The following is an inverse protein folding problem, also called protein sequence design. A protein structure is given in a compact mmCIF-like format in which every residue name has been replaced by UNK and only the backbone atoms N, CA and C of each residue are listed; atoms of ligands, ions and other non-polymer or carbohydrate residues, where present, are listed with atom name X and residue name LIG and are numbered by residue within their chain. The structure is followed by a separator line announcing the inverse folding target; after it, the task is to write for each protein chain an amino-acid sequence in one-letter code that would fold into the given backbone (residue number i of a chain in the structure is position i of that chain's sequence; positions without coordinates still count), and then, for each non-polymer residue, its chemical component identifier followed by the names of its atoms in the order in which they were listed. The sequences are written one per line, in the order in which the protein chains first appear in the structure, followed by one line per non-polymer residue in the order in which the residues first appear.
data_IF_613071689561
#
_entry.id   IF_613071689561
#
_cell.length_a   1.000
_cell.length_b   1.000
_cell.length_c   1.000
_cell.angle_alpha   90.00
_cell.angle_beta   90.00
_cell.angle_gamma   90.00
#
_symmetry.space_group_name_H-M   'P 1'
#
loop_
_entity.id
_entity.type
_entity.pdbx_description
1 polymer ?
#
# COMPACT_ATOMS: atom_id res chain seq x y z
N UNK A 1 -23.55 13.95 -0.70
CA UNK A 1 -21.85 13.38 -0.19
C UNK A 1 -21.41 13.95 0.89
N UNK A 2 -20.68 13.14 1.58
CA UNK A 2 -19.65 13.83 2.48
C UNK A 2 -18.97 15.04 2.36
N UNK A 3 -19.63 15.65 3.47
CA UNK A 3 -18.36 16.68 3.58
C UNK A 3 -17.34 17.02 4.67
N UNK A 4 -15.55 17.48 4.19
CA UNK A 4 -15.41 17.65 5.51
C UNK A 4 -14.91 18.91 5.78
N UNK A 5 -14.57 19.70 7.02
CA UNK A 5 -14.01 20.99 7.13
C UNK A 5 -12.33 20.67 6.85
N UNK A 6 -11.62 21.39 6.47
CA UNK A 6 -10.16 21.28 6.48
C UNK A 6 -9.78 20.44 8.04
N UNK A 7 -10.59 20.65 9.63
CA UNK A 7 -9.96 19.98 10.73
C UNK A 7 -10.10 18.70 10.18
N UNK A 8 -10.88 17.98 10.13
CA UNK A 8 -11.46 16.63 9.75
C UNK A 8 -11.10 16.20 8.52
N UNK A 9 -10.73 17.01 7.45
CA UNK A 9 -9.91 16.47 6.90
C UNK A 9 -8.37 16.04 7.16
N UNK A 10 -8.00 16.85 7.67
CA UNK A 10 -6.44 16.83 8.05
C UNK A 10 -6.37 15.95 9.61
N UNK A 11 -7.42 15.17 9.89
CA UNK A 11 -7.73 13.97 11.00
C UNK A 11 -7.90 13.17 10.34
N UNK A 12 -8.62 12.85 9.28
CA UNK A 12 -8.82 11.07 8.12
C UNK A 12 -7.00 11.12 7.95
N UNK A 13 -6.58 12.23 6.89
CA UNK A 13 -5.37 12.17 6.62
C UNK A 13 -4.23 11.84 7.34
N UNK A 14 -3.89 12.32 8.83
CA UNK A 14 -3.31 12.13 9.76
C UNK A 14 -2.04 13.22 9.63
N UNK A 15 -2.23 14.52 8.69
CA UNK A 15 -1.35 15.56 8.79
C UNK A 15 -2.06 16.81 9.44
N UNK A 16 -1.67 18.11 9.77
CA UNK A 16 -1.72 19.18 10.34
C UNK A 16 -2.76 20.16 9.27
N UNK A 17 -3.55 20.64 9.72
CA UNK A 17 -4.48 21.30 9.11
C UNK A 17 -3.90 22.75 8.29
N UNK A 18 -2.99 22.69 8.39
CA UNK A 18 -1.69 23.75 7.65
C UNK A 18 -1.49 23.32 5.91
N UNK A 19 -1.47 22.23 6.40
CA UNK A 19 -0.68 21.13 5.48
C UNK A 19 -2.06 21.41 4.44
N UNK A 20 -3.41 20.69 5.45
CA UNK A 20 -4.15 20.65 4.00
C UNK A 20 -4.76 22.18 3.36
N UNK A 21 -4.68 23.29 3.93
CA UNK A 21 -4.89 24.33 3.41
C UNK A 21 -3.70 24.78 2.09
N UNK A 22 -2.48 24.00 2.45
CA UNK A 22 -1.62 24.58 1.64
C UNK A 22 -1.82 23.61 0.72
N UNK A 23 -2.14 22.15 0.40
CA UNK A 23 -2.79 21.27 -0.45
C UNK A 23 -3.92 22.11 -1.37
N UNK A 24 -5.05 22.54 -0.79
CA UNK A 24 -6.24 23.35 -1.48
C UNK A 24 -5.18 24.75 -2.06
N UNK A 25 -4.93 25.14 -1.42
CA UNK A 25 -4.18 26.53 -2.21
C UNK A 25 -3.22 26.34 -3.34
N UNK A 26 -2.04 25.38 -3.04
CA UNK A 26 -1.49 24.49 -4.23
C UNK A 26 -2.41 23.94 -5.50
N UNK A 27 -4.11 23.72 -5.24
CA UNK A 27 -5.11 22.80 -6.14
C UNK A 27 -5.01 21.66 -6.06
N UNK A 28 -4.07 21.10 -5.17
CA UNK A 28 -3.93 19.70 -4.97
C UNK A 28 -4.97 19.00 -4.30
N UNK A 29 -6.29 19.98 -3.89
CA UNK A 29 -7.75 19.28 -3.08
C UNK A 29 -8.86 20.74 -3.46
N UNK A 30 -9.22 20.06 -4.28
CA UNK A 30 -10.36 21.13 -4.73
C UNK A 30 -11.28 21.27 -3.14
N UNK A 31 -11.29 22.36 -3.06
CA UNK A 31 -12.28 23.25 -1.56
C UNK A 31 -13.19 23.98 -1.90
N UNK A 32 -14.64 24.19 -1.68
CA UNK A 32 -15.86 24.82 -1.60
C UNK A 32 -15.89 25.88 -0.32
N UNK A 33 -16.95 26.81 -0.14
CA UNK A 33 -16.80 27.69 1.19
C UNK A 33 -18.09 27.44 1.11
N UNK A 34 -18.63 27.05 2.35
CA UNK A 34 -20.13 26.88 2.92
C UNK A 34 -20.12 27.72 4.50
N UNK A 35 -21.21 28.53 4.50
CA UNK A 35 -21.42 29.23 5.54
C UNK A 35 -20.06 29.79 5.96
N UNK A 36 -19.37 30.53 5.46
CA UNK A 36 -18.25 31.23 5.52
C UNK A 36 -17.15 30.21 5.62
N UNK A 37 -17.03 29.05 5.63
CA UNK A 37 -16.10 27.73 6.36
C UNK A 37 -15.50 27.06 5.04
N UNK A 38 -14.40 26.50 4.81
CA UNK A 38 -13.78 25.69 3.95
C UNK A 38 -14.18 24.28 4.17
N UNK A 39 -14.81 23.41 2.95
CA UNK A 39 -15.21 22.47 3.07
C UNK A 39 -14.44 21.71 1.88
N UNK A 40 -13.86 20.17 2.20
CA UNK A 40 -13.73 19.16 1.07
C UNK A 40 -14.82 18.50 0.31
N UNK A 41 -14.93 18.05 -0.60
CA UNK A 41 -15.68 16.75 -0.98
C UNK A 41 -15.22 15.51 -0.37
N UNK A 42 -15.84 14.91 -0.07
CA UNK A 42 -15.26 13.39 0.55
C UNK A 42 -14.48 12.35 -0.48
N UNK A 43 -14.87 12.78 -1.57
CA UNK A 43 -14.77 11.77 -2.83
C UNK A 43 -13.32 12.26 -3.31
N UNK A 44 -12.81 13.79 -2.79
CA UNK A 44 -12.01 14.73 -3.78
C UNK A 44 -10.80 14.26 -2.78
N UNK A 45 -11.25 14.11 -1.15
CA UNK A 45 -10.23 13.77 0.04
C UNK A 45 -10.04 12.22 -0.07
N UNK A 46 -10.88 11.49 -0.21
CA UNK A 46 -10.49 10.08 -0.57
C UNK A 46 -9.47 9.66 -1.86
N UNK A 47 -9.40 10.88 -2.99
CA UNK A 47 -8.53 10.43 -4.04
C UNK A 47 -7.34 11.13 -3.59
N UNK A 48 -7.17 12.15 -3.48
CA UNK A 48 -5.91 13.29 -2.58
C UNK A 48 -5.30 11.77 -1.50
N UNK A 49 -6.38 11.28 -0.58
CA UNK A 49 -5.49 10.30 0.45
C UNK A 49 -4.89 8.69 -0.44
N UNK A 50 -5.86 8.49 -1.41
CA UNK A 50 -5.11 7.44 -2.28
C UNK A 50 -3.49 7.52 -2.73
N UNK A 51 -3.90 9.24 -3.24
CA UNK A 51 -2.27 9.12 -3.90
C UNK A 51 -1.14 9.63 -2.79
N UNK A 52 -1.45 10.03 -1.73
CA UNK A 52 -0.49 9.93 -1.13
C UNK A 52 0.14 8.19 -0.40
N UNK A 53 -0.67 7.81 -0.32
CA UNK A 53 -0.03 6.10 0.06
C UNK A 53 0.59 5.56 -0.83
N UNK A 54 0.16 6.24 -1.94
CA UNK A 54 1.07 5.30 -3.25
C UNK A 54 2.63 5.98 -3.48
N UNK A 55 2.46 7.13 -3.16
CA UNK A 55 3.77 7.92 -3.32
C UNK A 55 5.03 7.41 -1.82
N UNK A 56 4.04 7.45 -1.39
CA UNK A 56 4.77 6.81 0.07
C UNK A 56 4.93 5.17 -0.16
N UNK A 57 4.26 4.63 -0.40
CA UNK A 57 5.04 2.81 -1.04
C UNK A 57 5.62 2.94 -2.17
N UNK A 58 5.62 3.99 -2.98
CA UNK A 58 6.64 3.96 -4.04
C UNK A 58 7.96 4.57 -3.34
N UNK A 59 8.21 5.73 -2.29
CA UNK A 59 9.55 5.71 -1.67
C UNK A 59 9.75 4.62 -0.69
N UNK A 60 9.00 4.02 -0.22
CA UNK A 60 9.68 2.65 0.26
C UNK A 60 10.13 1.53 0.18
N UNK A 61 9.42 1.51 -1.51
CA UNK A 61 10.41 0.63 -2.71
C UNK A 61 11.25 1.18 -2.89
N UNK A 62 12.10 2.35 -3.56
CA UNK A 62 12.79 3.06 -3.98
C UNK A 62 13.71 3.09 -2.73
N UNK A 63 13.26 3.04 -1.89
CA UNK A 63 14.58 2.92 0.03
C UNK A 63 14.46 1.56 -0.25
N UNK A 64 15.57 1.02 -0.27
CA UNK A 64 15.93 -0.35 -0.31
C UNK A 64 15.54 -1.04 1.40
N UNK A 65 14.82 -0.25 2.55
CA UNK A 65 15.16 -0.19 3.52
C UNK A 65 13.74 -1.03 3.84
N UNK A 66 12.80 -1.87 3.19
CA UNK A 66 11.98 -2.79 3.53
C UNK A 66 12.60 -3.90 4.54
N UNK A 67 12.65 -3.40 5.86
CA UNK A 67 12.90 -4.28 7.30
C UNK A 67 12.54 -5.63 7.08
N UNK A 68 12.63 -6.12 6.55
CA UNK A 68 12.06 -7.91 5.97
C UNK A 68 13.56 -8.31 5.68
N UNK A 69 13.91 -8.60 7.15
CA UNK A 69 15.20 -9.53 7.16
C UNK A 69 15.35 -10.49 6.84
N UNK A 70 13.99 -11.03 6.26
CA UNK A 70 14.16 -12.86 5.89
C UNK A 70 13.55 -12.36 4.65
N UNK A 71 14.45 -12.03 3.52
CA UNK A 71 14.76 -11.88 1.97
C UNK A 71 15.39 -13.02 1.70
N UNK A 72 14.14 -13.30 0.82
CA UNK A 72 14.39 -15.31 0.30
C UNK A 72 14.59 -15.00 -1.68
N UNK A 73 15.60 -15.14 -2.31
CA UNK A 73 15.24 -14.95 -3.98
C UNK A 73 14.95 -16.34 -4.51
N UNK A 74 13.99 -16.37 -5.29
CA UNK A 74 13.42 -17.25 -5.73
C UNK A 74 12.69 -17.47 -7.34
N UNK A 75 11.87 -18.30 -7.86
CA UNK A 75 11.31 -18.61 -8.91
C UNK A 75 9.80 -18.53 -8.32
N UNK A 76 8.98 -18.04 -9.48
CA UNK A 76 7.54 -18.11 -9.53
C UNK A 76 7.48 -19.67 -9.69
N UNK A 77 6.71 -20.21 -9.36
CA UNK A 77 6.30 -21.80 -9.77
C UNK A 77 4.42 -21.74 -10.04
N UNK A 78 4.01 -21.03 -9.27
CA UNK A 78 2.64 -20.66 -9.54
C UNK A 78 1.69 -19.88 -9.29
N UNK A 79 0.68 -19.00 -10.14
CA UNK A 79 0.01 -17.80 -9.44
C UNK A 79 -1.36 -18.34 -9.46
N UNK A 80 -2.23 -18.04 -8.75
CA UNK A 80 -3.70 -18.54 -8.61
C UNK A 80 -4.41 -17.05 -8.26
N UNK A 81 -4.79 -16.31 -9.03
CA UNK A 81 -5.59 -14.82 -9.09
C UNK A 81 -7.30 -14.94 -8.46
N UNK A 82 -7.68 -14.25 -8.18
CA UNK A 82 -9.23 -14.10 -8.21
C UNK A 82 -9.15 -12.61 -8.46
N UNK A 83 -10.49 -12.09 -8.14
CA UNK A 83 -10.77 -10.58 -8.35
C UNK A 83 -10.21 -9.60 -7.09
N UNK A 84 -10.07 -10.18 -5.96
CA UNK A 84 -9.25 -9.28 -4.92
C UNK A 84 -7.94 -9.56 -4.62
N UNK A 85 -7.88 -11.39 -4.59
CA UNK A 85 -6.97 -11.70 -3.80
C UNK A 85 -5.70 -12.14 -4.94
N UNK A 86 -4.25 -12.65 -4.92
CA UNK A 86 -3.74 -13.24 -5.57
C UNK A 86 -3.07 -14.72 -4.41
N UNK A 87 -2.81 -15.89 -4.96
CA UNK A 87 -1.61 -16.51 -4.25
C UNK A 87 -0.87 -16.90 -5.35
N UNK A 88 0.72 -16.40 -4.87
CA UNK A 88 1.88 -16.60 -5.44
C UNK A 88 2.76 -17.39 -4.72
N UNK A 89 3.39 -18.65 -5.26
CA UNK A 89 4.03 -19.98 -5.13
C UNK A 89 5.42 -19.76 -5.46
N UNK A 90 6.50 -19.80 -4.77
CA UNK A 90 7.69 -19.59 -5.10
C UNK A 90 8.19 -20.65 -4.42
N UNK A 91 9.56 -20.91 -5.08
CA UNK A 91 10.48 -21.82 -4.66
C UNK A 91 11.51 -20.92 -4.35
N UNK A 92 12.43 -21.12 -3.27
CA UNK A 92 13.58 -20.18 -3.06
C UNK A 92 14.54 -21.45 -1.95
N UNK A 93 15.16 -21.49 -2.83
CA UNK A 93 16.36 -22.86 -2.54
C UNK A 93 15.82 -24.05 -2.04
N UNK A 94 15.86 -24.24 -0.74
CA UNK A 94 14.94 -25.18 -0.55
C UNK A 94 13.98 -25.60 -0.37
N UNK A 95 13.84 -23.76 -0.13
CA UNK A 95 12.15 -24.17 1.02
C UNK A 95 10.89 -23.50 -0.59
N UNK A 96 9.90 -24.25 -0.13
CA UNK A 96 8.54 -23.57 -1.07
C UNK A 96 7.87 -22.85 0.07
N UNK A 97 7.59 -20.90 -0.67
CA UNK A 97 7.28 -20.10 -0.18
C UNK A 97 5.95 -19.76 -0.90
N UNK A 98 4.29 -19.58 0.22
CA UNK A 98 3.54 -19.29 -0.39
C UNK A 98 3.44 -17.44 0.45
N UNK A 99 2.76 -16.81 -0.51
CA UNK A 99 2.67 -15.64 -0.01
C UNK A 99 1.09 -15.30 -0.82
N UNK A 100 0.09 -14.77 0.36
CA UNK A 100 -0.82 -14.44 0.02
C UNK A 100 -0.99 -12.61 -0.27
N UNK A 101 -1.12 -11.59 -1.21
CA UNK A 101 -1.64 -10.34 -1.53
C UNK A 101 -2.61 -9.81 -2.52
N UNK A 102 -2.65 -8.69 -3.05
CA UNK A 102 -3.76 -8.07 -3.66
C UNK A 102 -3.57 -8.82 -5.38
N UNK A 103 -4.66 -9.66 -5.92
CA UNK A 103 -4.62 -9.78 -7.40
C UNK A 103 -3.95 -8.29 -8.18
N UNK A 104 -4.26 -7.02 -7.87
CA UNK A 104 -3.80 -5.99 -8.42
C UNK A 104 -1.94 -6.17 -8.62
N UNK A 105 -1.64 -5.97 -7.21
CA UNK A 105 0.24 -5.78 -6.91
C UNK A 105 0.93 -7.05 -7.40
N UNK A 106 0.10 -8.51 -7.56
CA UNK A 106 0.66 -9.63 -8.18
C UNK A 106 0.40 -9.15 -9.86
N UNK A 107 -0.24 -8.40 -10.27
CA UNK A 107 -0.02 -7.51 -11.73
C UNK A 107 0.77 -6.71 -11.86
N UNK A 108 0.87 -5.82 -11.20
CA UNK A 108 1.69 -4.73 -11.19
C UNK A 108 3.27 -4.84 -11.21
N UNK A 109 3.32 -6.39 -9.61
CA UNK A 109 4.71 -7.03 -10.14
C UNK A 109 5.33 -7.98 -11.09
N UNK A 110 4.18 -8.21 -12.14
CA UNK A 110 4.36 -8.67 -13.35
C UNK A 110 4.67 -10.53 -13.43
N UNK A 111 3.79 -10.75 -12.09
CA UNK A 111 4.39 -11.92 -11.22
C UNK A 111 3.90 -13.74 -12.25
N UNK A 112 4.35 -14.11 -12.78
CA UNK A 112 3.91 -15.63 -13.34
C UNK A 112 4.58 -16.51 -13.09
N UNK A 113 4.68 -17.83 -13.52
CA UNK A 113 5.35 -18.82 -13.17
C UNK A 113 6.93 -18.51 -14.52
N UNK A 114 8.00 -19.02 -13.67
CA UNK A 114 9.28 -18.55 -14.48
C UNK A 114 9.44 -17.33 -13.53
N UNK A 115 8.93 -16.24 -13.60
CA UNK A 115 10.00 -14.97 -12.85
C UNK A 115 10.14 -15.11 -11.63
N UNK A 116 11.67 -14.32 -11.82
CA UNK A 116 12.27 -14.51 -10.20
C UNK A 116 12.16 -13.61 -10.08
N UNK A 117 11.70 -13.24 -8.52
CA UNK A 117 11.31 -12.74 -7.33
C UNK A 117 11.89 -13.14 -6.34
N UNK A 118 12.08 -12.01 -5.32
CA UNK A 118 12.08 -11.84 -3.86
C UNK A 118 11.10 -12.28 -3.01
N UNK A 119 10.67 -13.04 -2.53
CA UNK A 119 9.81 -13.48 -1.40
C UNK A 119 10.49 -12.49 0.13
N UNK A 120 9.97 -11.38 0.31
CA UNK A 120 10.40 -10.78 1.62
C UNK A 120 9.26 -10.77 3.06
N UNK A 121 9.54 -11.65 4.00
CA UNK A 121 8.90 -12.06 5.31
C UNK A 121 8.92 -10.77 5.93
N UNK A 122 8.03 -10.28 6.34
CA UNK A 122 7.95 -9.28 7.74
C UNK A 122 8.50 -10.11 8.97
N UNK A 123 9.05 -9.80 9.43
CA UNK A 123 9.42 -10.54 10.73
C UNK A 123 8.41 -10.51 12.18
N UNK A 124 7.27 -9.94 11.95
CA UNK A 124 6.59 -10.04 13.39
C UNK A 124 5.58 -11.00 14.01
N UNK A 125 6.22 -12.22 13.26
CA UNK A 125 5.68 -13.31 14.12
C UNK A 125 6.49 -14.31 13.26
N UNK A 126 7.06 -15.23 14.36
CA UNK A 126 7.44 -16.58 13.84
C UNK A 126 6.99 -18.21 14.56
N UNK A 127 6.33 -18.93 14.20
CA UNK A 127 5.96 -20.08 14.95
C UNK A 127 6.89 -21.07 15.00
N UNK A 128 7.20 -21.78 16.30
CA UNK A 128 8.08 -22.56 16.74
C UNK A 128 7.44 -23.51 16.87
N UNK A 129 7.75 -24.98 16.36
CA UNK A 129 7.17 -26.28 16.85
C UNK A 129 8.50 -26.73 17.57
N UNK A 130 8.13 -27.66 18.27
CA UNK A 130 9.36 -28.98 18.39
C UNK A 130 9.15 -30.28 17.54
N UNK A 131 10.68 -30.41 17.29
CA UNK A 131 10.37 -31.88 16.54
C UNK A 131 9.99 -33.21 17.44
N UNK A 132 9.13 -33.62 16.94
CA UNK A 132 8.50 -35.36 17.55
C UNK A 132 10.29 -36.12 17.47
#
# INVERSE_FOLDING_TARGET
MSKYRIAEAADVLGVSSDTVRRWVDAGRLEATTEGGRTVVDGPALAELAASLVDEADRERTRAGSVSARNRMSGIVTRVTKDTVMAQIEMVCGPYRIVSLMSAEAATELGLEPGVRAIASVKSTSVVVERPR
#
